data_IF_771885318790
#
_entry.id   IF_771885318790
#
_cell.length_a   1.000
_cell.length_b   1.000
_cell.length_c   1.000
_cell.angle_alpha   90.00
_cell.angle_beta   90.00
_cell.angle_gamma   90.00
#
_symmetry.space_group_name_H-M   'P 1'
#
loop_
_entity.id
_entity.type
_entity.pdbx_description
1 polymer ?
#
# COMPACT_ATOMS: atom_id res chain seq x y z
N UNK A 1 12.85 7.21 5.80
CA UNK A 1 12.57 7.06 6.94
C UNK A 1 13.88 6.57 7.83
N UNK A 2 14.32 7.27 9.06
CA UNK A 2 15.45 6.56 9.78
C UNK A 2 15.12 5.20 10.21
N UNK A 3 16.05 4.15 9.86
CA UNK A 3 16.06 2.84 9.96
C UNK A 3 16.70 3.01 11.47
N UNK A 4 17.81 3.68 11.90
CA UNK A 4 18.17 3.39 13.54
C UNK A 4 17.19 3.67 14.03
N UNK A 5 16.18 4.58 14.02
CA UNK A 5 14.97 4.90 15.29
C UNK A 5 14.13 3.82 14.98
N UNK A 6 13.80 2.81 14.03
CA UNK A 6 12.99 2.07 14.46
C UNK A 6 13.43 0.32 14.85
N UNK A 7 14.82 0.49 14.64
CA UNK A 7 15.52 -0.51 15.10
C UNK A 7 15.88 -0.66 16.70
N UNK A 8 16.01 0.67 17.46
CA UNK A 8 15.98 1.09 18.67
C UNK A 8 14.77 0.97 19.12
N UNK A 9 13.82 1.16 18.63
CA UNK A 9 12.44 1.27 19.12
C UNK A 9 11.79 -0.18 19.44
N UNK A 10 11.70 -1.41 18.46
CA UNK A 10 11.10 -2.63 18.27
C UNK A 10 12.36 -3.53 18.60
N UNK A 11 13.41 -3.26 18.55
CA UNK A 11 14.66 -4.09 18.76
C UNK A 11 14.80 -4.92 17.73
N UNK A 12 14.32 -5.06 16.66
CA UNK A 12 14.50 -5.83 15.38
C UNK A 12 15.46 -5.35 14.48
N UNK A 13 16.30 -5.92 13.85
CA UNK A 13 17.45 -5.70 12.82
C UNK A 13 16.28 -5.57 11.41
N UNK A 14 17.31 -4.95 10.76
CA UNK A 14 16.38 -4.23 8.99
C UNK A 14 16.17 -5.46 8.37
N UNK A 15 16.72 -6.67 8.61
CA UNK A 15 16.71 -8.20 7.62
C UNK A 15 15.54 -8.82 8.32
N UNK A 16 15.38 -8.72 9.48
CA UNK A 16 14.29 -9.18 9.92
C UNK A 16 12.85 -8.41 10.08
N UNK A 17 12.90 -7.28 9.64
CA UNK A 17 12.03 -6.12 9.48
C UNK A 17 11.66 -6.32 7.79
N UNK A 18 12.59 -6.32 7.18
CA UNK A 18 12.29 -6.85 5.44
C UNK A 18 11.45 -7.89 5.59
N UNK A 19 12.02 -9.60 6.43
CA UNK A 19 11.63 -10.41 6.16
C UNK A 19 9.47 -10.43 6.73
N UNK A 20 9.68 -10.02 7.68
CA UNK A 20 8.19 -10.18 8.34
C UNK A 20 7.24 -8.92 7.15
N UNK A 21 7.97 -7.61 6.92
CA UNK A 21 6.95 -7.23 5.26
C UNK A 21 6.88 -8.21 4.57
N UNK A 22 8.04 -9.20 4.11
CA UNK A 22 7.52 -9.92 2.62
C UNK A 22 6.47 -11.70 3.58
N UNK A 23 6.73 -11.84 4.66
CA UNK A 23 5.71 -12.43 5.06
C UNK A 23 4.46 -12.30 4.82
N UNK A 24 4.09 -11.04 5.61
CA UNK A 24 2.67 -10.17 5.52
C UNK A 24 1.92 -10.64 3.87
N UNK A 25 2.95 -9.70 3.43
CA UNK A 25 2.72 -9.62 1.96
C UNK A 25 2.34 -10.48 0.72
N UNK A 26 2.80 -11.67 1.85
CA UNK A 26 1.82 -13.10 0.88
C UNK A 26 0.94 -13.62 0.80
N UNK A 27 -0.09 -12.84 2.50
CA UNK A 27 -1.48 -13.20 2.81
C UNK A 27 -2.67 -12.75 2.01
N UNK A 28 -1.93 -11.95 1.33
CA UNK A 28 -2.41 -10.98 -0.17
C UNK A 28 -3.69 -10.00 0.64
N UNK A 29 -4.67 -9.21 -0.62
CA UNK A 29 -5.44 -8.89 -0.25
C UNK A 29 -6.78 -9.59 -0.14
N UNK A 30 -7.43 -9.53 0.68
CA UNK A 30 -9.09 -9.98 0.84
C UNK A 30 -9.72 -10.06 -0.44
N UNK A 31 -10.33 -10.98 -1.06
CA UNK A 31 -10.95 -11.43 -2.08
C UNK A 31 -12.18 -9.98 -1.94
N UNK A 32 -12.76 -10.58 -0.51
CA UNK A 32 -14.07 -9.59 -0.64
C UNK A 32 -13.44 -8.10 0.51
N UNK A 33 -12.48 -7.28 0.03
CA UNK A 33 -12.04 -6.30 0.26
C UNK A 33 -12.74 -4.87 -0.46
N UNK A 34 -13.41 -5.10 -1.53
CA UNK A 34 -14.23 -4.41 -2.26
C UNK A 34 -15.88 -4.24 -2.04
N UNK A 35 -16.22 -5.35 -0.99
CA UNK A 35 -17.97 -5.63 -0.64
C UNK A 35 -18.16 -4.57 -0.08
N UNK A 36 -19.24 -3.56 -0.31
CA UNK A 36 -19.70 -2.20 0.18
C UNK A 36 -18.79 -1.50 0.81
N UNK A 37 -17.63 -1.22 -0.46
CA UNK A 37 -16.85 -0.35 -0.58
C UNK A 37 -17.74 0.92 -1.32
N UNK A 38 -17.46 2.13 -0.27
CA UNK A 38 -18.39 3.27 -0.61
C UNK A 38 -17.93 4.51 -0.07
N UNK A 39 -16.95 4.43 0.82
CA UNK A 39 -15.77 6.26 0.81
C UNK A 39 -14.84 5.53 0.85
N UNK A 40 -14.08 6.10 -0.63
CA UNK A 40 -12.67 5.81 -0.80
C UNK A 40 -11.89 6.89 -0.38
N UNK A 41 -10.65 6.90 -0.34
CA UNK A 41 -9.26 7.81 -0.88
C UNK A 41 -8.86 7.37 -1.59
N UNK A 42 -8.21 8.54 -2.51
CA UNK A 42 -7.49 7.83 -3.80
C UNK A 42 -6.11 9.19 -3.23
N UNK A 43 -5.09 8.09 -3.31
CA UNK A 43 -3.84 8.90 -3.48
C UNK A 43 -2.62 8.72 -4.55
N UNK A 44 -1.75 9.50 -4.75
CA UNK A 44 -0.40 8.85 -5.31
C UNK A 44 0.60 9.58 -4.77
N UNK A 45 1.13 8.33 -4.66
CA UNK A 45 2.53 8.15 -3.87
C UNK A 45 3.91 7.64 -4.51
N UNK A 46 4.73 8.94 -4.83
CA UNK A 46 6.02 8.80 -5.46
C UNK A 46 7.13 7.83 -4.82
N UNK A 47 7.77 6.88 -5.00
CA UNK A 47 8.17 5.46 -3.94
C UNK A 47 9.51 5.71 -4.30
N UNK A 48 10.33 5.92 -5.63
CA UNK A 48 11.65 6.51 -6.02
C UNK A 48 11.73 7.44 -6.85
N UNK A 49 13.31 7.54 -6.53
CA UNK A 49 13.92 9.13 -7.32
C UNK A 49 13.57 8.46 -8.75
N UNK A 50 13.43 9.48 -9.93
CA UNK A 50 13.03 9.32 -10.90
C UNK A 50 11.26 9.20 -11.17
N UNK A 51 11.04 9.97 -11.04
CA UNK A 51 9.55 9.99 -11.04
C UNK A 51 8.45 8.47 -11.50
N UNK A 52 8.61 7.78 -10.40
CA UNK A 52 8.43 6.63 -10.05
C UNK A 52 6.87 6.61 -9.04
N UNK A 53 5.76 6.45 -9.73
CA UNK A 53 4.28 6.39 -8.78
C UNK A 53 3.48 5.56 -8.66
N UNK A 54 3.04 5.36 -7.50
CA UNK A 54 1.87 4.69 -7.46
C UNK A 54 0.83 5.41 -6.99
N UNK A 55 -0.38 4.43 -7.74
CA UNK A 55 -1.72 4.97 -7.29
C UNK A 55 -2.25 4.43 -6.32
N UNK A 56 -2.74 4.79 -5.33
CA UNK A 56 -3.17 4.16 -4.09
C UNK A 56 -4.84 4.19 -3.71
N UNK A 57 -5.46 3.00 -3.55
CA UNK A 57 -7.33 3.02 -3.28
C UNK A 57 -7.55 2.79 -1.54
N UNK A 58 -8.00 3.82 -0.94
CA UNK A 58 -7.96 3.29 0.77
C UNK A 58 -9.52 3.06 0.96
N UNK A 59 -10.06 2.40 1.64
CA UNK A 59 -11.48 2.49 2.65
C UNK A 59 -11.45 3.48 3.57
N UNK A 60 -11.59 4.30 3.49
CA UNK A 60 -11.66 5.41 4.83
C UNK A 60 -12.90 5.10 5.63
N UNK A 61 -13.55 4.35 5.57
CA UNK A 61 -14.53 3.79 6.48
C UNK A 61 -13.28 2.53 7.67
N UNK A 62 -13.07 1.73 6.85
CA UNK A 62 -12.32 0.78 7.69
C UNK A 62 -10.89 0.60 7.88
N UNK A 63 -10.38 2.12 7.53
CA UNK A 63 -9.17 2.54 7.22
C UNK A 63 -7.75 1.35 6.70
N UNK A 64 -8.21 0.70 5.63
CA UNK A 64 -7.67 -0.59 4.93
C UNK A 64 -7.09 0.13 3.49
N UNK A 65 -6.19 -0.21 2.82
CA UNK A 65 -5.46 -0.05 2.08
C UNK A 65 -5.86 -1.37 0.85
N UNK A 66 -7.29 -1.11 -0.26
CA UNK A 66 -8.22 -1.80 -0.82
C UNK A 66 -7.27 -2.17 -2.32
N UNK A 67 -6.44 -1.29 -2.80
CA UNK A 67 -5.98 -1.78 -4.14
C UNK A 67 -4.69 -0.39 -4.24
N UNK A 68 -3.83 -0.78 -5.22
CA UNK A 68 -3.22 -0.09 -5.67
C UNK A 68 -2.08 -0.61 -7.06
N UNK A 69 -2.07 0.20 -7.95
CA UNK A 69 -0.81 -0.05 -9.35
C UNK A 69 0.00 1.31 -9.36
N UNK A 70 1.20 0.37 -10.23
CA UNK A 70 2.01 1.37 -10.86
C UNK A 70 1.35 2.43 -11.84
N UNK A 71 1.39 3.94 -11.75
CA UNK A 71 1.15 4.92 -12.22
C UNK A 71 0.79 6.08 -11.79
N UNK A 72 0.19 7.03 -12.30
CA UNK A 72 -0.36 8.22 -11.63
C UNK A 72 -1.33 8.98 -12.30
N UNK A 73 -2.05 8.48 -13.48
CA UNK A 73 -3.14 8.91 -13.90
C UNK A 73 -4.13 8.27 -13.97
N UNK A 74 -4.93 9.09 -14.72
CA UNK A 74 -6.76 8.58 -14.59
C UNK A 74 -6.58 7.58 -15.04
N UNK A 75 -5.98 6.86 -15.91
CA UNK A 75 -5.94 5.65 -17.13
C UNK A 75 -5.37 4.31 -15.74
N UNK A 76 -4.26 4.62 -14.74
CA UNK A 76 -4.03 3.77 -14.17
C UNK A 76 -5.18 4.10 -12.80
N UNK A 77 -5.75 4.78 -12.13
CA UNK A 77 -7.33 5.15 -11.72
C UNK A 77 -8.15 4.27 -12.25
N UNK A 78 -8.47 3.92 -13.40
CA UNK A 78 -9.73 3.46 -14.07
C UNK A 78 -9.48 1.98 -14.20
N UNK A 79 -8.10 1.13 -13.70
CA UNK A 79 -7.99 -0.62 -13.59
C UNK A 79 -8.59 -0.49 -12.29
N UNK A 80 -8.84 0.03 -11.37
CA UNK A 80 -9.52 -0.46 -10.31
C UNK A 80 -10.91 -0.56 -10.35
N UNK A 81 -12.08 0.32 -10.84
CA UNK A 81 -13.06 -0.17 -11.67
C UNK A 81 -12.63 -1.00 -12.40
N UNK A 82 -12.68 -1.76 -12.46
CA UNK A 82 -12.61 -2.86 -13.62
C UNK A 82 -12.46 -4.39 -12.64
N UNK A 83 -11.73 -4.22 -11.56
CA UNK A 83 -11.70 -5.17 -10.26
C UNK A 83 -12.42 -6.28 -9.78
#
# INVERSE_FOLDING_TARGET
>A
MDKTAIVRLVRIDWDSVGRIIARVMDDKLDPKRLDNLFVVGVDEVAWKKGQQYITLVSDHQRGKMVWGAEGRDSKTLNQFFTE
#
